data_IF_852445427394
#
_entry.id   IF_852445427394
#
_cell.length_a   1.000
_cell.length_b   1.000
_cell.length_c   1.000
_cell.angle_alpha   90.00
_cell.angle_beta   90.00
_cell.angle_gamma   90.00
#
_symmetry.space_group_name_H-M   'P 1'
#
loop_
_entity.id
_entity.type
_entity.pdbx_description
1 polymer ?
#
# COMPACT_ATOMS: atom_id res chain seq x y z
N UNK A 1 -9.59 -12.98 6.73
CA UNK A 1 -10.77 -11.51 6.91
C UNK A 1 -10.18 -10.48 6.50
N UNK A 2 -11.25 -10.30 5.57
CA UNK A 2 -10.83 -8.82 4.31
C UNK A 2 -11.46 -7.36 4.76
N UNK A 3 -11.73 -7.36 5.73
CA UNK A 3 -12.43 -6.19 6.00
C UNK A 3 -11.82 -4.77 7.12
N UNK A 4 -11.28 -5.61 8.23
CA UNK A 4 -11.01 -5.10 9.73
C UNK A 4 -10.75 -3.71 10.15
N UNK A 5 -9.88 -3.13 9.16
CA UNK A 5 -9.50 -1.78 9.36
C UNK A 5 -10.13 -1.22 7.87
N UNK A 6 -10.90 -1.31 6.72
CA UNK A 6 -11.62 -0.72 6.16
C UNK A 6 -12.93 -0.19 6.78
N UNK A 7 -12.83 0.57 8.14
CA UNK A 7 -13.56 1.24 8.49
C UNK A 7 -14.34 2.75 7.98
N UNK A 8 -15.21 3.31 7.61
CA UNK A 8 -16.00 4.60 7.39
C UNK A 8 -15.08 5.71 6.58
N UNK A 9 -13.21 5.10 7.01
CA UNK A 9 -12.49 6.19 6.75
C UNK A 9 -12.35 6.33 5.46
N UNK A 10 -12.68 7.60 4.49
CA UNK A 10 -12.55 8.40 3.77
C UNK A 10 -11.21 9.18 3.36
N UNK A 11 -10.47 8.87 4.43
CA UNK A 11 -9.52 9.69 4.90
C UNK A 11 -8.37 9.44 6.25
N UNK A 12 -7.61 10.01 6.27
CA UNK A 12 -7.07 10.40 7.67
C UNK A 12 -5.88 11.62 7.46
N UNK A 13 -5.18 12.02 8.83
CA UNK A 13 -4.30 12.95 8.36
C UNK A 13 -2.94 12.24 8.08
N UNK A 14 -2.39 12.97 6.94
CA UNK A 14 -0.58 12.69 6.43
C UNK A 14 0.18 12.76 7.61
N UNK A 15 1.02 12.00 7.97
CA UNK A 15 1.78 12.25 9.45
C UNK A 15 3.07 12.89 8.75
N UNK A 16 3.25 13.22 7.83
CA UNK A 16 4.51 14.15 7.08
C UNK A 16 4.05 15.85 6.86
N UNK A 17 2.38 15.91 6.42
CA UNK A 17 1.70 17.55 6.74
C UNK A 17 1.11 17.77 7.82
N UNK A 18 0.63 17.17 8.43
CA UNK A 18 -0.46 17.11 9.51
C UNK A 18 -1.75 17.01 8.51
N UNK A 19 -1.91 17.06 7.42
CA UNK A 19 -3.06 17.44 6.48
C UNK A 19 -4.19 16.58 6.39
N UNK A 20 -5.14 16.75 6.28
CA UNK A 20 -6.34 15.81 6.04
C UNK A 20 -6.37 15.54 4.82
N UNK A 21 -6.26 14.07 4.28
CA UNK A 21 -5.97 13.23 2.82
C UNK A 21 -7.00 12.24 3.12
N UNK A 22 -7.32 12.11 1.73
CA UNK A 22 -8.13 10.99 1.46
C UNK A 22 -7.76 9.26 1.18
N UNK A 23 -8.33 8.73 1.66
CA UNK A 23 -7.58 7.08 0.73
C UNK A 23 -7.59 7.35 -0.40
N UNK A 24 -6.62 5.70 -0.91
CA UNK A 24 -6.78 5.58 -2.15
C UNK A 24 -7.95 5.41 -2.79
N UNK A 25 -8.42 5.77 -3.92
CA UNK A 25 -9.55 5.43 -4.51
C UNK A 25 -8.98 4.52 -5.57
N UNK A 26 -9.13 3.32 -5.90
CA UNK A 26 -8.65 2.24 -7.20
C UNK A 26 -9.30 2.82 -7.85
N UNK A 27 -10.65 2.85 -7.76
CA UNK A 27 -11.54 3.09 -8.75
C UNK A 27 -11.44 4.63 -10.31
N UNK A 28 -11.16 5.55 -9.10
CA UNK A 28 -10.76 7.11 -9.94
C UNK A 28 -8.97 6.98 -9.73
N UNK A 29 -8.16 6.14 -8.99
CA UNK A 29 -6.95 6.99 -8.98
C UNK A 29 -6.01 5.61 -9.80
N UNK A 30 -4.92 5.94 -9.98
CA UNK A 30 -4.12 4.88 -10.28
C UNK A 30 -2.96 4.45 -9.98
N UNK A 31 -2.72 3.09 -9.65
CA UNK A 31 -2.04 2.67 -8.53
C UNK A 31 -0.70 3.20 -8.46
N UNK A 32 0.12 2.90 -9.80
CA UNK A 32 1.39 3.71 -10.19
C UNK A 32 1.84 4.42 -9.51
N UNK A 33 0.97 5.41 -9.81
CA UNK A 33 1.36 7.11 -9.31
C UNK A 33 0.89 7.67 -7.95
N UNK A 34 0.70 6.66 -7.54
CA UNK A 34 0.55 6.31 -5.75
C UNK A 34 1.54 5.79 -5.06
N UNK A 35 1.70 4.36 -5.54
CA UNK A 35 2.88 3.48 -4.91
C UNK A 35 3.66 2.85 -6.03
N UNK A 36 5.10 2.56 -5.30
CA UNK A 36 5.72 1.85 -5.89
C UNK A 36 6.19 0.82 -5.00
N UNK A 37 6.55 -0.83 -5.95
CA UNK A 37 7.21 -2.01 -5.08
C UNK A 37 8.46 -1.67 -5.03
N UNK A 38 9.28 -1.88 -3.91
CA UNK A 38 10.27 -1.96 -3.13
C UNK A 38 10.56 -3.29 -2.65
N UNK A 39 10.91 -4.23 -3.56
CA UNK A 39 10.52 -5.44 -3.09
C UNK A 39 9.45 -6.34 -2.60
N UNK A 40 9.26 -6.70 -1.23
CA UNK A 40 8.30 -7.33 -0.84
C UNK A 40 7.17 -5.76 -0.26
N UNK A 41 7.87 -4.63 -0.18
CA UNK A 41 7.51 -3.53 0.73
C UNK A 41 6.80 -2.87 -0.70
N UNK A 42 5.73 -1.87 -0.06
CA UNK A 42 5.11 -1.30 -1.32
C UNK A 42 5.20 0.40 -0.65
N UNK A 43 6.02 1.28 -1.45
CA UNK A 43 6.87 1.96 -1.11
C UNK A 43 5.69 3.83 -1.56
N UNK A 44 5.15 4.68 -0.83
CA UNK A 44 3.95 5.15 -0.70
C UNK A 44 4.42 6.54 -1.91
N UNK A 45 4.24 6.86 -2.85
CA UNK A 45 4.68 8.26 -4.18
C UNK A 45 3.93 9.81 -3.32
N UNK A 46 2.38 9.29 -2.76
CA UNK A 46 1.74 10.24 -2.43
C UNK A 46 1.63 10.57 -0.90
N UNK A 47 1.10 11.89 -0.58
CA UNK A 47 0.03 11.98 0.67
C UNK A 47 -1.19 10.80 0.72
N UNK A 48 -1.99 10.67 -0.21
CA UNK A 48 -2.91 9.74 -0.01
C UNK A 48 -1.97 7.98 0.11
N UNK A 49 -1.40 8.03 -0.73
CA UNK A 49 -0.29 6.69 -0.64
C UNK A 49 0.29 6.45 0.79
N UNK A 50 0.66 7.35 1.60
CA UNK A 50 1.47 7.42 2.29
C UNK A 50 0.54 7.08 3.21
N UNK A 51 -0.69 7.91 4.10
CA UNK A 51 -2.01 7.41 4.67
C UNK A 51 -2.73 5.86 4.39
N UNK A 52 -2.60 5.64 3.36
CA UNK A 52 -3.39 4.37 2.40
C UNK A 52 -2.27 3.27 3.34
N UNK A 53 -1.42 3.36 3.24
CA UNK A 53 0.13 2.06 3.37
C UNK A 53 -0.45 2.16 5.32
N UNK A 54 -0.20 2.90 5.57
CA UNK A 54 -0.03 3.11 7.37
C UNK A 54 -1.26 2.57 7.93
N UNK A 55 -2.99 3.09 7.26
CA UNK A 55 -4.03 3.21 7.65
C UNK A 55 -4.53 1.34 7.44
N UNK A 56 -4.22 1.03 6.24
CA UNK A 56 -4.61 -0.16 5.92
C UNK A 56 -3.66 -1.09 6.45
N UNK A 57 -2.23 -0.82 6.85
CA UNK A 57 -1.14 -1.58 7.69
C UNK A 57 -0.93 -2.80 6.23
N UNK A 58 -0.77 -2.24 5.13
CA UNK A 58 0.04 -2.43 3.73
C UNK A 58 1.10 -3.45 3.72
N UNK A 59 2.05 -2.85 4.67
CA UNK A 59 3.48 -3.06 5.39
C UNK A 59 3.65 -3.90 6.35
N UNK A 60 2.29 -4.58 6.94
CA UNK A 60 3.11 -5.12 7.97
C UNK A 60 3.57 -6.15 7.81
N UNK A 61 4.95 -6.72 8.99
CA UNK A 61 5.68 -7.92 9.13
C UNK A 61 5.42 -9.22 8.37
N UNK A 62 4.13 -9.70 9.05
CA UNK A 62 3.49 -10.83 8.50
C UNK A 62 3.39 -10.85 6.97
N UNK A 63 2.65 -9.72 6.28
CA UNK A 63 2.72 -9.64 4.68
C UNK A 63 3.69 -9.55 4.08
N UNK A 64 4.81 -8.61 4.83
CA UNK A 64 6.25 -8.13 3.77
C UNK A 64 6.54 -9.72 3.70
N UNK A 65 6.45 -10.93 4.87
CA UNK A 65 7.62 -11.92 4.67
C UNK A 65 6.55 -12.68 4.09
N UNK A 66 5.76 -12.75 4.35
CA UNK A 66 4.55 -13.64 3.01
C UNK A 66 4.75 -13.09 1.58
N UNK A 67 4.65 -11.94 1.19
CA UNK A 67 5.62 -11.63 -0.42
C UNK A 67 6.47 -11.88 -0.61
N UNK A 68 7.42 -11.66 0.49
CA UNK A 68 8.98 -12.45 -0.09
C UNK A 68 9.00 -14.07 -0.31
N UNK A 69 8.12 -14.70 0.26
CA UNK A 69 8.27 -16.03 0.25
C UNK A 69 7.68 -15.86 -1.35
N UNK A 70 6.72 -15.57 -1.89
CA UNK A 70 5.73 -15.63 -3.03
C UNK A 70 6.43 -15.32 -4.12
N UNK A 71 7.61 -14.06 -3.98
CA UNK A 71 8.50 -13.84 -4.86
C UNK A 71 9.47 -14.60 -5.15
N UNK A 72 10.05 -15.21 -4.23
CA UNK A 72 11.61 -16.51 -4.16
C UNK A 72 10.76 -17.72 -4.90
N UNK A 73 9.60 -17.62 -4.67
CA UNK A 73 9.01 -19.11 -5.38
C UNK A 73 8.21 -18.89 -6.88
N UNK A 74 8.47 -17.65 -6.82
CA UNK A 74 8.26 -16.94 -8.73
C UNK A 74 6.32 -17.38 -8.57
N UNK A 75 5.74 -16.94 -7.81
CA UNK A 75 4.31 -17.27 -7.78
C UNK A 75 3.82 -15.69 -7.22
N UNK A 76 4.62 -14.55 -7.12
CA UNK A 76 4.18 -13.52 -6.72
C UNK A 76 4.59 -12.63 -7.99
N UNK A 77 4.58 -11.68 -8.91
CA UNK A 77 5.32 -10.61 -9.25
C UNK A 77 4.33 -9.24 -9.40
N UNK A 78 4.92 -8.42 -8.74
CA UNK A 78 4.30 -6.90 -8.72
C UNK A 78 4.98 -6.74 -9.86
N UNK A 79 3.98 -5.37 -10.65
CA UNK A 79 3.96 -5.25 -11.90
C UNK A 79 5.53 -4.35 -12.43
N UNK A 80 6.56 -4.60 -11.21
CA UNK A 80 7.39 -4.10 -11.72
C UNK A 80 8.45 -4.89 -11.69
N UNK A 81 8.43 -6.12 -11.00
CA UNK A 81 9.22 -7.47 -10.84
C UNK A 81 9.94 -8.28 -11.86
N UNK A 82 9.86 -7.56 -13.36
CA UNK A 82 10.55 -8.17 -14.57
C UNK A 82 11.67 -6.92 -15.02
N UNK A 83 13.00 -7.41 -14.02
CA UNK A 83 14.21 -7.59 -14.72
C UNK A 83 15.32 -8.66 -14.84
#
# INVERSE_FOLDING_TARGET
RCNRYKGPNVGSFDPSTGALVPLFNPRAQIWTEHFQWEGATIFPLTPEGRVTVRILRLNDVDRCVERQRLMEAGLYFPANARR
#
